data_IF_019413118723
#
_entry.id   IF_019413118723
#
_cell.length_a   1.000
_cell.length_b   1.000
_cell.length_c   1.000
_cell.angle_alpha   90.00
_cell.angle_beta   90.00
_cell.angle_gamma   90.00
#
_symmetry.space_group_name_H-M   'P 1'
#
loop_
_entity.id
_entity.type
_entity.pdbx_description
1 polymer ?
#
# COMPACT_ATOMS: atom_id res chain seq x y z
N UNK A 1 66.22 -4.20 1.00
CA UNK A 1 65.04 -4.82 1.37
C UNK A 1 63.49 -3.42 1.00
N UNK A 2 63.44 -3.21 -0.45
CA UNK A 2 62.22 -2.12 -0.33
C UNK A 2 61.70 -3.29 -1.50
N UNK A 3 60.60 -3.90 -0.84
CA UNK A 3 59.69 -3.93 -1.90
C UNK A 3 58.50 -2.92 -2.10
N UNK A 4 58.56 -2.27 -3.88
CA UNK A 4 57.77 -1.69 -4.17
C UNK A 4 56.25 -2.27 -4.52
N UNK A 5 55.30 -2.38 -3.96
CA UNK A 5 53.96 -2.79 -4.17
C UNK A 5 53.18 -1.97 -5.27
N UNK A 6 53.23 -2.39 -6.42
CA UNK A 6 52.70 -1.58 -7.70
C UNK A 6 51.00 -1.85 -7.22
N UNK A 7 49.95 -0.46 -7.05
CA UNK A 7 48.90 -0.89 -7.23
C UNK A 7 48.53 -1.60 -8.50
N UNK A 8 47.01 -2.65 -8.39
CA UNK A 8 46.73 -3.29 -9.50
C UNK A 8 45.70 -2.35 -9.84
N UNK A 9 45.53 -1.98 -11.18
CA UNK A 9 44.09 -1.21 -11.57
C UNK A 9 42.96 -1.75 -11.79
N UNK A 10 42.00 -1.48 -11.12
CA UNK A 10 41.01 -2.20 -11.23
C UNK A 10 40.28 -1.76 -13.20
N UNK A 11 40.16 -2.90 -13.94
CA UNK A 11 40.01 -3.05 -15.10
C UNK A 11 38.46 -1.90 -15.63
N UNK A 12 38.42 -1.34 -16.02
CA UNK A 12 37.21 -0.57 -16.33
C UNK A 12 36.17 -1.04 -17.07
N UNK A 13 35.88 -2.38 -17.06
CA UNK A 13 34.99 -2.96 -18.72
C UNK A 13 34.22 -3.92 -17.90
N UNK A 14 33.11 -3.70 -16.87
CA UNK A 14 31.74 -4.17 -16.71
C UNK A 14 30.95 -3.56 -17.72
N UNK A 15 30.79 -4.27 -18.62
CA UNK A 15 29.57 -4.35 -19.62
C UNK A 15 28.21 -4.52 -18.54
N UNK A 16 27.29 -3.72 -18.68
CA UNK A 16 25.87 -3.67 -17.90
C UNK A 16 25.29 -4.90 -18.57
N UNK A 17 24.74 -6.12 -18.29
CA UNK A 17 24.01 -7.03 -19.22
C UNK A 17 22.45 -6.51 -19.12
N UNK A 18 22.67 -5.48 -18.24
CA UNK A 18 21.37 -4.69 -18.18
C UNK A 18 20.71 -3.59 -18.94
N UNK A 19 20.32 -3.26 -20.26
CA UNK A 19 20.40 -1.84 -20.83
C UNK A 19 19.23 -1.09 -19.58
N UNK A 20 19.33 0.16 -20.02
CA UNK A 20 18.14 1.33 -19.32
C UNK A 20 16.76 0.70 -19.56
N UNK A 21 16.22 0.37 -18.12
CA UNK A 21 14.39 0.39 -18.33
C UNK A 21 14.04 1.68 -19.08
N UNK A 22 13.35 0.86 -20.20
CA UNK A 22 12.61 2.09 -20.49
C UNK A 22 12.10 2.89 -19.31
N UNK A 23 11.93 4.61 -19.92
CA UNK A 23 11.30 5.16 -18.53
C UNK A 23 9.96 5.12 -19.15
N UNK A 24 9.66 4.65 -18.34
CA UNK A 24 8.09 4.59 -18.28
C UNK A 24 7.39 5.59 -18.01
N UNK A 25 7.29 6.71 -19.22
CA UNK A 25 6.45 8.22 -19.24
C UNK A 25 5.70 8.05 -17.75
N UNK A 26 5.57 9.04 -16.97
CA UNK A 26 4.59 9.45 -15.80
C UNK A 26 3.24 9.09 -16.68
N UNK A 27 2.55 8.50 -15.84
CA UNK A 27 1.26 7.78 -16.03
C UNK A 27 0.79 9.41 -16.67
N UNK A 28 -0.27 9.36 -17.64
CA UNK A 28 -1.08 10.55 -18.35
C UNK A 28 -2.43 10.02 -16.77
N UNK A 29 -2.43 11.30 -16.32
CA UNK A 29 -3.65 11.37 -15.65
C UNK A 29 -5.05 11.33 -16.00
N UNK A 30 -5.56 9.95 -16.46
CA UNK A 30 -6.70 10.10 -16.94
C UNK A 30 -7.62 10.76 -15.85
N UNK A 31 -8.60 11.64 -16.13
CA UNK A 31 -9.52 12.35 -14.76
C UNK A 31 -10.27 11.11 -14.81
N UNK A 32 -10.58 10.72 -13.76
CA UNK A 32 -11.42 9.85 -13.20
C UNK A 32 -12.58 9.29 -14.44
N UNK A 33 -13.04 7.99 -14.69
CA UNK A 33 -14.69 7.91 -15.66
C UNK A 33 -15.93 8.82 -15.10
N UNK A 34 -15.77 9.03 -13.56
CA UNK A 34 -17.20 9.35 -13.01
C UNK A 34 -16.33 10.22 -12.49
N UNK A 35 -17.09 11.79 -12.16
CA UNK A 35 -17.24 12.86 -11.93
C UNK A 35 -17.90 12.75 -10.07
N UNK A 36 -17.36 12.11 -8.72
CA UNK A 36 -17.82 12.11 -7.58
C UNK A 36 -18.95 13.26 -6.94
N UNK A 37 -18.03 14.41 -7.31
CA UNK A 37 -19.20 15.82 -6.63
C UNK A 37 -20.64 15.80 -7.75
N UNK A 38 -20.62 14.61 -8.36
CA UNK A 38 -21.99 15.05 -8.67
C UNK A 38 -23.19 14.26 -8.58
N UNK A 39 -22.58 12.92 -7.59
CA UNK A 39 -23.32 12.30 -6.89
C UNK A 39 -24.12 12.44 -5.76
N UNK A 40 -25.81 12.69 -5.92
CA UNK A 40 -26.10 13.14 -4.76
C UNK A 40 -26.19 11.36 -3.74
N UNK A 41 -26.15 10.88 -3.74
CA UNK A 41 -25.97 9.92 -2.73
C UNK A 41 -24.93 9.42 -2.23
N UNK A 42 -23.61 10.35 -2.37
CA UNK A 42 -22.38 10.78 -1.95
C UNK A 42 -22.09 12.52 -1.20
N UNK A 43 -23.44 12.88 -1.63
CA UNK A 43 -23.55 14.44 -1.06
C UNK A 43 -23.89 14.26 0.48
N UNK A 44 -23.63 13.61 1.37
CA UNK A 44 -24.00 13.77 2.93
C UNK A 44 -22.28 13.38 3.70
N UNK A 45 -22.58 13.50 4.92
CA UNK A 45 -21.86 13.27 5.90
C UNK A 45 -21.65 12.09 6.63
N UNK A 46 -20.63 11.15 6.38
CA UNK A 46 -20.71 10.06 6.63
C UNK A 46 -20.01 9.73 8.01
N UNK A 47 -19.85 8.87 8.85
CA UNK A 47 -19.17 8.67 10.28
C UNK A 47 -18.02 7.88 10.48
N UNK A 48 -18.64 6.40 9.35
CA UNK A 48 -17.69 4.98 9.35
C UNK A 48 -17.39 4.92 7.80
N UNK A 49 -15.97 4.23 7.60
CA UNK A 49 -15.61 4.36 6.36
C UNK A 49 -16.37 3.68 5.50
N UNK A 50 -17.11 2.17 6.51
CA UNK A 50 -17.78 1.14 6.21
C UNK A 50 -18.92 1.99 5.36
N UNK A 51 -19.96 2.66 5.56
CA UNK A 51 -20.48 3.66 5.24
C UNK A 51 -20.27 4.07 4.28
N UNK A 52 -19.21 4.83 3.58
CA UNK A 52 -18.84 5.06 2.38
C UNK A 52 -18.56 3.64 1.50
N UNK A 53 -17.79 2.79 1.68
CA UNK A 53 -17.90 1.73 1.00
C UNK A 53 -19.30 1.28 0.86
N UNK A 54 -20.06 0.95 1.18
CA UNK A 54 -21.81 0.77 0.85
C UNK A 54 -22.05 1.51 0.08
N UNK A 55 -21.89 2.42 0.03
CA UNK A 55 -22.06 3.62 -1.35
C UNK A 55 -21.21 3.48 -2.65
N UNK A 56 -19.47 3.17 -2.33
CA UNK A 56 -19.17 3.03 -3.07
C UNK A 56 -19.77 1.76 -4.38
N UNK A 57 -20.05 0.58 -3.18
CA UNK A 57 -20.24 -0.76 -3.97
C UNK A 57 -22.12 -0.71 -4.70
N UNK A 58 -22.86 0.07 -4.05
CA UNK A 58 -23.97 0.63 -5.16
C UNK A 58 -23.58 1.36 -6.76
N UNK A 59 -22.32 1.17 -6.75
CA UNK A 59 -22.26 1.76 -8.41
C UNK A 59 -20.61 0.46 -8.52
N UNK A 60 -20.05 0.29 -7.93
CA UNK A 60 -18.83 -0.40 -7.70
C UNK A 60 -18.90 -2.22 -7.47
N UNK A 61 -19.83 -2.28 -7.93
CA UNK A 61 -20.60 -3.57 -6.84
C UNK A 61 -19.44 -5.57 -7.02
N UNK A 62 -18.40 -4.73 -7.85
CA UNK A 62 -17.41 -5.93 -8.16
C UNK A 62 -16.07 -5.40 -7.18
N UNK A 63 -15.81 -4.35 -7.28
CA UNK A 63 -14.74 -3.97 -6.27
C UNK A 63 -14.03 -4.27 -5.17
N UNK A 64 -14.94 -4.94 -3.91
CA UNK A 64 -14.59 -5.28 -2.73
C UNK A 64 -14.09 -6.95 -3.33
N UNK A 65 -15.22 -7.41 -4.27
CA UNK A 65 -15.22 -9.43 -4.58
C UNK A 65 -13.40 -9.23 -5.67
N UNK A 66 -13.07 -8.58 -6.36
CA UNK A 66 -11.62 -7.73 -6.80
C UNK A 66 -10.63 -8.00 -5.61
N UNK A 67 -10.59 -6.56 -4.91
CA UNK A 67 -9.74 -6.47 -3.97
C UNK A 67 -9.42 -7.64 -2.60
N UNK A 68 -10.63 -8.66 -2.45
CA UNK A 68 -10.64 -9.56 -1.75
C UNK A 68 -9.59 -10.59 -2.19
N UNK A 69 -8.89 -11.33 -3.38
CA UNK A 69 -8.28 -12.15 -4.13
C UNK A 69 -6.78 -11.56 -4.16
N UNK A 70 -6.50 -10.04 -3.76
CA UNK A 70 -5.37 -9.88 -4.02
C UNK A 70 -4.25 -9.42 -2.35
N UNK A 71 -3.25 -9.71 -2.28
CA UNK A 71 -1.80 -9.66 -1.33
C UNK A 71 -2.72 -8.12 -0.50
N UNK A 72 -3.53 -7.67 -0.77
CA UNK A 72 -3.38 -5.65 0.10
C UNK A 72 -4.25 -6.68 1.08
N UNK A 73 -5.59 -7.04 0.28
CA UNK A 73 -6.37 -7.49 1.22
C UNK A 73 -6.14 -9.18 2.52
N UNK A 74 -5.74 -10.24 1.80
CA UNK A 74 -5.22 -11.28 2.53
C UNK A 74 -4.32 -11.03 3.33
N UNK A 75 -2.96 -10.28 3.28
CA UNK A 75 -1.81 -10.30 3.53
C UNK A 75 -1.16 -11.23 3.51
N UNK A 76 -1.56 -12.38 2.94
CA UNK A 76 -0.52 -13.95 2.55
C UNK A 76 -0.58 -14.15 1.11
N UNK A 77 0.24 -14.78 0.88
CA UNK A 77 0.48 -15.29 -0.59
C UNK A 77 1.34 -16.75 -0.19
N UNK A 78 1.69 -17.75 -1.00
CA UNK A 78 2.04 -19.08 -1.17
C UNK A 78 3.47 -19.12 -1.66
N UNK A 79 4.39 -19.52 -1.01
CA UNK A 79 6.01 -19.47 -1.58
C UNK A 79 5.88 -20.46 -2.94
N UNK A 80 5.99 -20.23 -4.14
CA UNK A 80 5.73 -21.51 -5.68
C UNK A 80 6.84 -22.62 -4.76
N UNK A 81 8.07 -21.69 -4.48
CA UNK A 81 9.18 -23.23 -4.20
C UNK A 81 8.88 -24.25 -2.95
N UNK A 82 8.46 -23.57 -2.04
CA UNK A 82 8.50 -24.24 -1.15
C UNK A 82 7.00 -24.64 -0.16
N UNK A 83 5.47 -23.76 -0.85
CA UNK A 83 4.40 -23.84 -0.34
C UNK A 83 4.09 -23.35 1.13
N UNK A 84 5.30 -22.40 1.30
CA UNK A 84 4.96 -21.68 2.74
C UNK A 84 3.95 -20.71 2.46
N UNK A 85 3.15 -20.86 3.37
CA UNK A 85 2.28 -19.54 3.56
C UNK A 85 3.64 -18.13 3.90
N UNK A 86 3.10 -16.94 3.28
CA UNK A 86 4.32 -16.05 3.56
C UNK A 86 3.12 -14.12 3.46
N UNK A 87 3.54 -13.55 3.76
CA UNK A 87 2.89 -12.22 4.07
C UNK A 87 2.92 -11.87 5.50
N UNK A 88 2.56 -10.43 5.72
CA UNK A 88 2.20 -9.24 6.58
C UNK A 88 1.42 -10.17 7.63
N UNK A 89 0.82 -11.42 7.49
CA UNK A 89 0.11 -12.41 8.21
C UNK A 89 0.88 -13.37 8.88
N UNK A 90 1.87 -14.06 8.34
CA UNK A 90 2.66 -15.10 8.17
C UNK A 90 3.80 -14.74 8.81
N UNK A 91 4.57 -13.24 8.51
CA UNK A 91 5.97 -13.26 8.89
C UNK A 91 6.35 -12.53 10.01
N UNK A 92 6.88 -12.70 10.71
CA UNK A 92 7.51 -12.37 12.03
C UNK A 92 9.10 -11.24 11.90
N UNK A 93 9.07 -10.45 12.11
CA UNK A 93 9.70 -9.09 11.55
C UNK A 93 10.19 -8.29 13.42
N UNK A 94 11.30 -7.79 13.23
CA UNK A 94 11.95 -6.80 14.24
C UNK A 94 11.02 -5.80 14.65
N UNK A 95 10.52 -5.20 13.67
CA UNK A 95 9.26 -4.15 13.70
C UNK A 95 8.23 -4.15 14.34
N UNK A 96 7.26 -4.60 13.88
CA UNK A 96 5.71 -5.03 14.92
C UNK A 96 5.45 -6.41 14.96
N UNK A 97 7.37 -7.12 14.83
CA UNK A 97 7.27 -8.60 15.88
C UNK A 97 6.15 -9.12 14.85
N UNK A 98 4.91 -9.66 15.10
CA UNK A 98 3.71 -10.54 14.11
C UNK A 98 2.37 -9.82 14.12
N UNK A 99 1.50 -9.66 13.06
CA UNK A 99 0.21 -9.08 13.01
C UNK A 99 -0.70 -10.17 14.07
N UNK A 100 -0.39 -11.49 14.13
CA UNK A 100 -1.30 -12.31 14.93
C UNK A 100 -1.64 -12.07 16.58
N UNK A 101 -0.57 -10.90 17.05
CA UNK A 101 -0.58 -10.59 18.63
C UNK A 101 -0.99 -9.07 18.73
N UNK A 102 -0.91 -8.79 17.47
CA UNK A 102 -0.73 -7.06 17.06
C UNK A 102 -1.67 -6.51 16.17
N UNK A 103 -3.06 -7.07 15.62
CA UNK A 103 -3.77 -6.33 15.12
C UNK A 103 -4.76 -5.36 14.80
N UNK A 104 -4.71 -4.92 15.72
CA UNK A 104 -4.91 -3.45 15.73
C UNK A 104 -3.59 -2.45 15.61
N UNK A 105 -2.58 -3.16 16.02
CA UNK A 105 -1.68 -1.72 15.57
C UNK A 105 -1.33 -2.16 14.06
N UNK A 106 -1.06 -3.35 13.56
CA UNK A 106 -0.37 -3.62 12.56
C UNK A 106 -1.59 -3.24 11.48
N UNK A 107 -2.35 -3.57 11.47
CA UNK A 107 -4.01 -3.42 10.44
C UNK A 107 -4.19 -1.81 10.30
N UNK A 108 -3.43 -0.75 10.90
CA UNK A 108 -3.58 0.11 10.14
C UNK A 108 -3.45 0.70 8.87
N UNK A 109 -2.33 0.27 8.61
CA UNK A 109 -1.62 -0.17 6.90
C UNK A 109 -2.54 -1.14 6.05
N UNK A 110 -3.27 -1.50 6.73
CA UNK A 110 -4.55 -3.04 6.28
C UNK A 110 -5.45 -1.79 5.29
N UNK A 111 -5.64 -2.45 3.94
CA UNK A 111 -6.88 -2.02 3.00
C UNK A 111 -8.36 -2.36 3.69
N UNK A 112 -8.59 -2.50 4.90
CA UNK A 112 -9.82 -2.89 5.73
C UNK A 112 -9.99 -1.97 6.53
N UNK A 113 -11.26 -2.12 6.98
CA UNK A 113 -11.81 -0.70 7.93
C UNK A 113 -12.18 -1.49 8.95
N UNK A 114 -11.36 -1.44 10.54
CA UNK A 114 -12.30 -1.96 11.56
C UNK A 114 -11.59 -3.47 11.69
N UNK A 115 -10.62 -3.93 11.29
CA UNK A 115 -9.79 -5.05 11.67
C UNK A 115 -8.71 -4.56 12.98
N UNK A 116 -9.52 -5.14 14.26
CA UNK A 116 -9.16 -5.03 15.32
C UNK A 116 -9.65 -6.47 16.41
N UNK A 117 -8.09 -7.12 16.39
CA UNK A 117 -8.23 -8.48 16.71
C UNK A 117 -8.91 -9.57 15.54
N UNK A 118 -9.04 -10.87 16.30
CA UNK A 118 -9.58 -12.17 15.49
C UNK A 118 -10.84 -12.21 14.75
N UNK A 119 -11.76 -11.02 15.34
CA UNK A 119 -13.52 -11.19 14.77
C UNK A 119 -13.59 -10.47 13.41
N UNK A 120 -12.30 -10.37 12.89
CA UNK A 120 -12.47 -9.72 11.80
C UNK A 120 -12.68 -10.44 10.46
N UNK A 121 -14.04 -9.90 9.73
CA UNK A 121 -14.66 -10.81 9.03
C UNK A 121 -14.10 -10.23 7.20
N UNK A 122 -13.49 -10.94 6.57
CA UNK A 122 -12.57 -11.15 5.44
C UNK A 122 -13.65 -11.06 4.06
N UNK A 123 -14.49 -11.75 4.74
CA UNK A 123 -15.91 -12.08 3.58
C UNK A 123 -16.41 -10.53 3.09
N UNK A 124 -16.55 -9.82 3.99
CA UNK A 124 -17.59 -8.62 4.54
C UNK A 124 -16.85 -7.53 3.48
N UNK A 125 -17.44 -7.26 2.08
CA UNK A 125 -17.50 -6.31 0.95
C UNK A 125 -17.28 -4.90 1.49
N UNK A 126 -18.02 -4.86 2.51
CA UNK A 126 -18.17 -3.00 3.35
C UNK A 126 -16.65 -3.10 4.19
N UNK A 127 -16.17 -3.95 4.80
CA UNK A 127 -14.87 -3.80 5.44
C UNK A 127 -13.57 -3.21 4.15
N UNK A 128 -13.90 -3.25 3.09
CA UNK A 128 -12.88 -2.73 1.90
C UNK A 128 -12.74 -0.87 2.39
N UNK A 129 -11.56 -0.35 2.90
CA UNK A 129 -11.27 0.79 2.72
C UNK A 129 -11.08 1.41 1.13
N UNK A 130 -11.85 1.72 0.73
CA UNK A 130 -11.91 2.38 -0.59
C UNK A 130 -11.33 3.53 -0.82
N UNK A 131 -11.39 4.50 0.37
CA UNK A 131 -10.32 5.87 0.17
C UNK A 131 -8.85 5.67 0.44
N UNK A 132 -8.50 4.57 1.40
CA UNK A 132 -7.23 4.80 1.44
C UNK A 132 -5.92 4.53 0.49
N UNK A 133 -7.00 4.11 -1.07
CA UNK A 133 -6.61 3.84 -1.92
C UNK A 133 -6.74 5.07 -3.41
N UNK A 134 -7.90 6.19 -2.52
CA UNK A 134 -8.43 6.76 -3.74
C UNK A 134 -9.43 8.20 -3.87
N UNK A 135 -8.82 8.59 -2.30
CA UNK A 135 -8.53 10.04 -1.48
C UNK A 135 -7.42 10.74 -2.78
N UNK A 136 -8.25 11.79 -3.42
CA UNK A 136 -7.30 12.38 -3.49
C UNK A 136 -6.98 13.92 -2.99
N UNK A 137 -7.58 13.92 -2.17
CA UNK A 137 -7.66 15.53 -1.08
C UNK A 137 -6.73 15.29 0.04
N UNK A 138 -6.02 13.95 0.52
CA UNK A 138 -5.08 13.95 1.53
C UNK A 138 -5.58 14.05 2.65
N UNK A 139 -6.87 14.44 2.78
CA UNK A 139 -8.04 14.23 4.16
C UNK A 139 -7.60 13.32 4.50
N UNK A 140 -8.03 12.43 4.11
CA UNK A 140 -8.66 10.88 4.67
C UNK A 140 -7.43 10.07 5.56
N UNK A 141 -6.21 10.30 4.14
CA UNK A 141 -4.89 10.07 4.63
C UNK A 141 -4.24 10.85 6.38
N UNK A 142 -4.61 12.35 6.11
CA UNK A 142 -4.00 13.19 7.46
C UNK A 142 -4.92 12.82 8.70
N UNK A 143 -5.92 12.18 8.33
CA UNK A 143 -7.09 12.11 9.66
C UNK A 143 -6.63 10.75 9.71
N UNK A 144 -6.14 9.73 8.98
CA UNK A 144 -6.25 8.53 9.77
C UNK A 144 -4.54 8.07 10.27
N UNK A 145 -3.68 8.61 9.18
CA UNK A 145 -2.44 8.31 10.00
C UNK A 145 -1.44 9.65 9.79
N UNK A 146 -1.98 10.84 10.14
CA UNK A 146 -1.50 12.00 10.74
C UNK A 146 -0.25 12.15 9.06
N UNK A 147 -0.21 11.66 7.92
CA UNK A 147 0.24 12.33 7.00
C UNK A 147 -0.62 12.93 5.76
N UNK A 148 0.11 13.67 4.89
CA UNK A 148 -0.44 14.34 3.76
C UNK A 148 -0.58 13.68 2.76
N UNK A 149 0.03 12.60 3.01
CA UNK A 149 0.32 11.50 1.85
C UNK A 149 -1.03 10.61 1.47
N UNK A 150 -1.45 10.66 -0.11
CA UNK A 150 -2.39 10.12 -0.69
C UNK A 150 -2.31 8.64 -1.11
N UNK A 151 -3.18 7.74 -1.48
CA UNK A 151 -3.08 6.33 -2.71
C UNK A 151 -1.56 5.56 -1.51
N UNK A 152 -1.22 4.67 -2.53
CA UNK A 152 -0.36 4.11 -1.98
C UNK A 152 0.90 3.99 -1.49
N UNK A 153 1.45 5.21 -1.04
CA UNK A 153 2.50 5.76 -0.13
C UNK A 153 1.53 6.33 1.29
N UNK A 154 0.69 6.31 1.63
CA UNK A 154 -0.10 5.83 2.79
C UNK A 154 0.24 5.15 4.01
N UNK A 155 0.74 3.87 3.33
CA UNK A 155 1.13 2.76 3.43
C UNK A 155 2.80 2.60 3.18
N UNK A 156 3.25 2.70 2.17
CA UNK A 156 4.31 2.18 1.98
C UNK A 156 5.96 3.13 2.12
N UNK A 157 5.77 4.05 2.42
CA UNK A 157 6.27 5.11 2.43
C UNK A 157 6.71 5.88 3.81
N UNK A 158 8.10 5.29 4.32
CA UNK A 158 8.54 6.25 5.44
C UNK A 158 8.12 7.70 5.20
N UNK A 159 8.32 8.35 6.61
CA UNK A 159 7.94 9.53 6.79
C UNK A 159 9.44 10.20 6.50
N UNK A 160 9.72 10.87 5.80
CA UNK A 160 11.48 10.77 6.19
C UNK A 160 11.22 12.29 7.20
N UNK A 161 12.63 11.82 7.76
CA UNK A 161 13.00 12.18 9.35
C UNK A 161 13.36 13.57 9.12
N UNK A 162 13.37 14.27 7.75
CA UNK A 162 13.45 15.70 7.77
C UNK A 162 11.98 16.16 6.72
N UNK A 163 11.50 17.43 6.56
CA UNK A 163 10.49 17.88 5.96
C UNK A 163 11.16 18.24 4.44
N UNK A 164 12.32 18.71 4.21
CA UNK A 164 12.87 18.94 3.20
C UNK A 164 13.56 18.37 2.08
N UNK A 165 13.51 16.95 2.39
CA UNK A 165 14.02 15.70 1.63
C UNK A 165 13.23 15.09 0.20
N UNK A 166 13.20 15.86 -0.67
CA UNK A 166 12.26 15.17 -1.89
C UNK A 166 12.55 14.23 -2.46
N UNK A 167 11.85 12.94 -2.40
CA UNK A 167 11.92 11.81 -2.58
C UNK A 167 12.59 11.59 -4.22
N UNK A 168 13.11 11.42 -4.70
CA UNK A 168 13.80 10.93 -5.64
C UNK A 168 13.34 9.77 -6.70
#
# INVERSE_FOLDING_TARGET
MGQQVTAIAANSDAVPILGPMPEQGSPRVIDTTADHSRFEVLDKKFRKTRDITKVCLSCHNEGANQIHKTTHWTWEFSNPATGQQLGARHVINNFFMNTASNEASCSHCHIGSGWDGNEFDFAREENVDCLVCHDTTGKYAFKKFHTARGNCSVCHDEIPETPDEKRK
#
